data_IF_674696962245
#
_entry.id   IF_674696962245
#
_cell.length_a   1.000
_cell.length_b   1.000
_cell.length_c   1.000
_cell.angle_alpha   90.00
_cell.angle_beta   90.00
_cell.angle_gamma   90.00
#
_symmetry.space_group_name_H-M   'P 1'
#
loop_
_entity.id
_entity.type
_entity.pdbx_description
1 polymer ?
#
# COMPACT_ATOMS: atom_id res chain seq x y z
N UNK A 1 9.06 -5.21 -10.42
CA UNK A 1 8.82 -4.03 -9.51
C UNK A 1 7.25 -3.93 -9.21
N UNK A 2 6.28 -3.86 -7.95
CA UNK A 2 5.27 -3.70 -8.32
C UNK A 2 4.96 -2.17 -6.81
N UNK A 3 3.51 -1.60 -6.98
CA UNK A 3 3.65 -0.48 -6.36
C UNK A 3 1.80 -0.61 -5.87
N UNK A 4 1.76 -0.20 -4.80
CA UNK A 4 -0.04 -0.19 -4.19
C UNK A 4 0.06 1.17 -3.76
N UNK A 5 -1.41 2.01 -4.04
CA UNK A 5 -1.43 3.08 -3.29
C UNK A 5 -2.72 3.27 -2.28
N UNK A 6 -3.59 3.64 -1.58
CA UNK A 6 -4.26 3.80 -0.42
C UNK A 6 -4.23 4.92 0.20
N UNK A 7 -5.35 5.25 0.12
CA UNK A 7 -5.86 6.61 0.85
C UNK A 7 -7.14 6.02 1.54
N UNK A 8 -6.94 6.82 3.02
CA UNK A 8 -8.10 6.66 3.98
C UNK A 8 -7.97 5.67 5.10
N UNK A 9 -7.06 4.62 5.03
CA UNK A 9 -7.07 3.84 5.80
C UNK A 9 -5.75 4.15 7.26
N UNK A 10 -6.71 4.37 8.43
CA UNK A 10 -5.46 4.57 9.90
C UNK A 10 -5.31 4.04 9.94
N UNK A 11 -5.32 2.22 9.93
CA UNK A 11 -4.43 1.62 10.28
C UNK A 11 -3.87 0.31 9.49
N UNK A 12 -2.50 -0.60 9.76
CA UNK A 12 -1.90 -1.35 9.11
C UNK A 12 -3.14 -2.23 8.42
N UNK A 13 -3.85 -2.75 9.46
CA UNK A 13 -4.94 -3.95 9.74
C UNK A 13 -5.90 -3.68 8.32
N UNK A 14 -6.58 -2.21 8.24
CA UNK A 14 -7.52 -1.61 7.49
C UNK A 14 -6.99 -1.33 5.96
N UNK A 15 -5.77 -1.09 5.93
CA UNK A 15 -5.17 -0.86 4.45
C UNK A 15 -4.62 -2.23 3.83
N UNK A 16 -4.25 -3.06 4.77
CA UNK A 16 -3.95 -4.64 4.13
C UNK A 16 -5.18 -5.31 4.04
N UNK A 17 -6.39 -5.63 4.79
CA UNK A 17 -7.40 -5.95 4.38
C UNK A 17 -8.28 -5.06 3.44
N UNK A 18 -8.32 -3.84 2.85
CA UNK A 18 -8.51 -3.53 1.33
C UNK A 18 -7.93 -3.73 0.85
N UNK A 19 -6.64 -4.00 0.80
CA UNK A 19 -5.20 -4.33 -0.13
C UNK A 19 -5.83 -5.97 -0.96
N UNK A 20 -6.21 -6.50 0.27
CA UNK A 20 -6.01 -8.20 0.04
C UNK A 20 -6.87 -8.40 -0.82
N UNK A 21 -8.63 -7.51 -0.48
CA UNK A 21 -9.68 -8.10 -1.39
C UNK A 21 -10.08 -6.78 -2.10
N UNK A 22 -9.03 -5.91 -2.87
CA UNK A 22 -8.75 -5.82 -4.38
C UNK A 22 -8.40 -6.19 -5.11
N UNK A 23 -8.61 -6.92 -6.62
CA UNK A 23 -8.37 -7.66 -6.77
C UNK A 23 -6.48 -7.07 -7.65
N UNK A 24 -6.61 -6.11 -8.32
CA UNK A 24 -5.14 -5.30 -8.41
C UNK A 24 -4.28 -5.28 -7.37
N UNK A 25 -4.67 -4.72 -5.98
CA UNK A 25 -3.68 -4.78 -5.24
C UNK A 25 -2.82 -5.76 -4.35
N UNK A 26 -4.18 -7.15 -4.65
CA UNK A 26 -4.09 -8.73 -3.93
C UNK A 26 -2.71 -9.29 -4.90
N UNK A 27 -2.65 -8.96 -6.34
CA UNK A 27 -1.69 -9.42 -7.01
C UNK A 27 -0.32 -8.86 -6.85
N UNK A 28 -0.41 -7.96 -6.20
CA UNK A 28 1.09 -7.53 -6.26
C UNK A 28 1.49 -8.09 -4.33
N UNK A 29 0.57 -7.88 -3.88
CA UNK A 29 0.86 -8.31 -2.56
C UNK A 29 0.94 -9.92 -2.32
N UNK A 30 0.35 -10.27 -3.14
CA UNK A 30 0.61 -12.20 -2.99
C UNK A 30 1.75 -12.60 -4.50
N UNK A 31 2.10 -11.63 -4.92
CA UNK A 31 3.53 -12.20 -6.09
C UNK A 31 4.07 -13.00 -5.51
N UNK A 32 4.66 -13.77 -5.69
CA UNK A 32 5.94 -15.04 -5.34
C UNK A 32 7.46 -14.54 -5.89
N UNK A 33 7.51 -13.92 -6.74
CA UNK A 33 8.53 -12.81 -7.72
C UNK A 33 8.82 -12.19 -6.74
N UNK A 34 8.32 -11.58 -5.49
CA UNK A 34 9.01 -10.32 -4.69
C UNK A 34 9.57 -10.46 -3.65
N UNK A 35 10.43 -10.27 -3.36
CA UNK A 35 11.50 -10.61 -2.10
C UNK A 35 11.43 -9.89 -1.03
N UNK A 36 11.31 -8.47 -1.45
CA UNK A 36 11.31 -7.06 -0.99
C UNK A 36 10.43 -6.51 -1.19
N UNK A 37 10.01 -5.26 -0.15
CA UNK A 37 8.94 -4.70 0.33
C UNK A 37 9.47 -2.91 0.95
N UNK A 38 9.10 -2.55 0.47
CA UNK A 38 9.34 -1.12 1.60
C UNK A 38 7.89 -0.36 1.48
N UNK A 39 7.76 -0.07 2.86
CA UNK A 39 6.31 1.05 2.78
C UNK A 39 6.49 2.16 3.70
N UNK A 40 5.72 3.08 2.99
CA UNK A 40 5.60 4.98 2.90
C UNK A 40 4.79 4.98 3.69
N UNK A 41 4.00 5.63 4.75
CA UNK A 41 2.89 6.31 5.42
C UNK A 41 3.49 8.23 5.63
N UNK A 42 2.34 8.90 4.63
CA UNK A 42 2.17 10.10 4.38
C UNK A 42 0.98 10.35 5.37
N UNK A 43 1.23 11.67 6.12
CA UNK A 43 0.10 12.26 6.92
C UNK A 43 -0.20 13.44 6.57
N UNK A 44 -1.20 14.27 6.28
CA UNK A 44 -1.49 15.82 5.48
C UNK A 44 -2.48 16.37 5.78
N UNK A 45 -2.50 17.13 5.20
CA UNK A 45 -4.20 18.05 4.59
C UNK A 45 -4.16 18.02 3.46
N UNK A 46 -5.60 17.71 2.70
CA UNK A 46 -5.68 18.54 1.37
C UNK A 46 -7.04 18.71 1.59
N UNK A 47 -7.81 19.98 1.12
CA UNK A 47 -9.20 20.45 0.47
C UNK A 47 -9.27 20.73 2.28
N UNK A 48 -8.73 21.16 2.96
CA UNK A 48 -8.93 21.42 4.80
C UNK A 48 -8.99 20.15 5.05
N UNK A 49 -8.93 18.90 4.57
CA UNK A 49 -9.40 17.41 5.39
C UNK A 49 -8.44 17.05 5.55
N UNK A 50 -8.10 16.20 6.98
CA UNK A 50 -7.29 15.48 7.50
C UNK A 50 -6.71 13.99 6.06
N UNK A 51 -5.87 13.25 5.65
CA UNK A 51 -5.35 12.53 4.67
C UNK A 51 -4.31 11.63 4.95
N UNK A 52 -4.49 10.39 4.99
CA UNK A 52 -3.47 9.28 5.26
C UNK A 52 -3.50 8.71 3.99
N UNK A 53 -1.94 8.44 3.31
CA UNK A 53 -1.65 8.28 2.02
C UNK A 53 -0.76 6.87 2.85
N UNK A 54 -0.70 5.74 2.28
CA UNK A 54 -0.02 4.58 2.31
C UNK A 54 0.65 4.28 0.84
N UNK A 55 1.69 4.14 0.47
CA UNK A 55 2.83 3.77 -0.33
C UNK A 55 3.06 2.30 0.19
N UNK A 56 3.15 0.99 -0.92
CA UNK A 56 3.91 -0.47 -1.09
C UNK A 56 4.62 -0.29 -2.32
N UNK A 57 5.89 -0.55 -2.21
CA UNK A 57 6.56 -0.99 -3.15
C UNK A 57 7.36 -2.31 -2.86
N UNK A 58 7.02 -2.81 -4.03
CA UNK A 58 7.61 -4.50 -4.10
C UNK A 58 8.40 -4.46 -4.81
N UNK A 59 10.23 -5.05 -4.70
CA UNK A 59 10.91 -5.97 -5.44
C UNK A 59 11.22 -6.81 -5.41
N UNK A 60 12.40 -6.91 -6.30
CA UNK A 60 13.36 -8.34 -6.70
C UNK A 60 14.59 -7.77 -5.84
N UNK A 61 15.41 -9.44 -5.38
CA UNK A 61 16.68 -8.88 -5.00
C UNK A 61 17.47 -8.54 -6.26
N UNK A 62 18.33 -7.85 -5.98
CA UNK A 62 19.88 -7.68 -6.93
C UNK A 62 20.99 -8.24 -7.23
#
# INVERSE_FOLDING_TARGET
MGENIAEGQHTVDEVMHTGLNSPGHRRNILDPRFEELGVGLALGRANGRYRVLWAQAFGTPR
#
